data_IF_677473583929
#
_entry.id   IF_677473583929
#
_cell.length_a   1.000
_cell.length_b   1.000
_cell.length_c   1.000
_cell.angle_alpha   90.00
_cell.angle_beta   90.00
_cell.angle_gamma   90.00
#
_symmetry.space_group_name_H-M   'P 1'
#
loop_
_entity.id
_entity.type
_entity.pdbx_description
1 polymer ?
#
# COMPACT_ATOMS: atom_id res chain seq x y z
N UNK A 1 -46.30 -61.56 -37.90
CA UNK A 1 -44.44 -60.48 -39.26
C UNK A 1 -44.99 -59.51 -38.86
N UNK A 2 -44.48 -58.59 -37.67
CA UNK A 2 -44.30 -57.45 -37.49
C UNK A 2 -43.21 -56.85 -37.33
N UNK A 3 -42.45 -56.20 -38.21
CA UNK A 3 -40.90 -55.72 -38.12
C UNK A 3 -41.08 -54.07 -37.33
N UNK A 4 -40.38 -53.47 -35.94
CA UNK A 4 -40.72 -53.08 -35.62
C UNK A 4 -39.18 -52.37 -35.95
N UNK A 5 -39.45 -50.86 -36.33
CA UNK A 5 -38.19 -49.87 -36.43
C UNK A 5 -37.85 -49.36 -35.68
N UNK A 6 -36.43 -49.58 -35.21
CA UNK A 6 -35.92 -49.01 -34.38
C UNK A 6 -34.87 -47.19 -34.94
N UNK A 7 -35.99 -46.23 -34.13
CA UNK A 7 -35.13 -44.77 -34.43
C UNK A 7 -34.09 -44.66 -33.35
N UNK A 8 -32.64 -44.68 -33.87
CA UNK A 8 -31.75 -44.33 -32.98
C UNK A 8 -32.10 -42.66 -33.17
N UNK A 9 -32.10 -42.31 -32.16
CA UNK A 9 -31.89 -40.55 -31.97
C UNK A 9 -30.54 -39.98 -31.39
N UNK A 10 -29.76 -39.78 -31.99
CA UNK A 10 -28.39 -38.96 -32.17
C UNK A 10 -28.77 -37.41 -31.25
N UNK A 11 -28.33 -37.92 -29.80
CA UNK A 11 -28.55 -36.92 -29.25
C UNK A 11 -27.02 -35.91 -29.25
N UNK A 12 -27.45 -34.66 -30.71
CA UNK A 12 -25.92 -33.99 -29.88
C UNK A 12 -25.58 -33.06 -28.83
N UNK A 13 -25.37 -33.49 -27.78
CA UNK A 13 -24.61 -32.27 -26.62
C UNK A 13 -23.44 -31.53 -27.39
N UNK A 14 -23.94 -30.15 -27.16
CA UNK A 14 -23.86 -29.02 -27.56
C UNK A 14 -23.06 -28.93 -26.40
N UNK A 15 -21.57 -29.27 -25.99
CA UNK A 15 -20.77 -28.37 -25.20
C UNK A 15 -20.35 -27.15 -25.69
N UNK A 16 -21.47 -26.33 -25.06
CA UNK A 16 -21.08 -24.50 -24.89
C UNK A 16 -19.56 -24.47 -24.05
N UNK A 17 -18.36 -24.29 -24.86
CA UNK A 17 -17.31 -24.34 -24.18
C UNK A 17 -17.37 -22.76 -23.45
N UNK A 18 -18.37 -22.20 -22.25
CA UNK A 18 -18.51 -21.08 -21.70
C UNK A 18 -16.80 -20.89 -21.00
N UNK A 19 -15.81 -19.76 -21.75
CA UNK A 19 -14.73 -19.66 -21.71
C UNK A 19 -15.02 -18.59 -20.92
N UNK A 20 -14.64 -18.69 -19.31
CA UNK A 20 -14.79 -18.00 -18.31
C UNK A 20 -13.46 -16.89 -18.56
N UNK A 21 -14.31 -15.87 -18.87
CA UNK A 21 -13.44 -14.59 -18.45
C UNK A 21 -13.19 -14.11 -17.11
N UNK A 22 -11.69 -14.62 -17.44
CA UNK A 22 -11.11 -14.76 -15.97
C UNK A 22 -11.40 -12.60 -15.20
N UNK A 23 -11.40 -12.79 -14.26
CA UNK A 23 -11.90 -11.13 -13.81
C UNK A 23 -10.88 -10.18 -14.32
N UNK A 24 -11.39 -9.01 -14.65
CA UNK A 24 -9.92 -8.27 -15.10
C UNK A 24 -9.23 -7.51 -13.70
N UNK A 25 -8.17 -7.48 -13.80
CA UNK A 25 -7.10 -7.20 -12.79
C UNK A 25 -7.16 -5.39 -13.06
N UNK A 26 -7.20 -4.77 -11.47
CA UNK A 26 -7.46 -3.48 -11.79
C UNK A 26 -6.27 -2.67 -12.93
N UNK A 27 -4.92 -3.49 -12.66
CA UNK A 27 -3.73 -3.30 -13.80
C UNK A 27 -3.26 -4.47 -13.57
N UNK A 28 -1.90 -4.48 -15.00
CA UNK A 28 -0.90 -5.89 -14.99
C UNK A 28 -0.36 -5.16 -13.66
N UNK A 29 0.23 -6.29 -12.74
CA UNK A 29 0.65 -6.50 -12.11
C UNK A 29 -0.16 -5.51 -10.32
N UNK A 30 -1.40 -5.79 -10.50
CA UNK A 30 -2.19 -5.62 -9.32
C UNK A 30 -1.96 -7.22 -8.69
N UNK A 31 -2.05 -6.95 -7.35
CA UNK A 31 -2.00 -8.68 -6.77
C UNK A 31 -2.82 -8.51 -5.51
N UNK A 32 -3.06 -9.15 -4.68
CA UNK A 32 -3.69 -9.01 -3.40
C UNK A 32 -5.21 -9.22 -3.27
N UNK A 33 -5.98 -8.96 -2.27
CA UNK A 33 -7.15 -9.16 -2.17
C UNK A 33 -8.24 -8.11 -3.13
N UNK A 34 -7.27 -6.77 -3.31
CA UNK A 34 -7.85 -6.19 -4.15
C UNK A 34 -7.54 -5.88 -5.91
N UNK A 35 -6.96 -7.01 -6.38
CA UNK A 35 -6.50 -7.61 -7.17
C UNK A 35 -7.83 -6.58 -8.52
N UNK A 36 -9.37 -7.12 -8.23
CA UNK A 36 -10.06 -6.60 -9.00
C UNK A 36 -10.97 -5.46 -9.09
N UNK A 37 -10.20 -4.47 -8.24
CA UNK A 37 -11.11 -3.35 -8.31
C UNK A 37 -10.65 -2.44 -9.24
N UNK A 38 -11.87 -1.82 -9.39
CA UNK A 38 -11.89 -1.26 -10.76
C UNK A 38 -11.41 0.58 -10.85
N UNK A 39 -11.70 0.97 -9.90
CA UNK A 39 -11.42 1.84 -9.70
C UNK A 39 -12.14 2.99 -10.39
N UNK A 40 -12.09 3.48 -11.20
CA UNK A 40 -12.34 4.90 -12.35
C UNK A 40 -12.94 4.24 -13.37
N UNK A 41 -12.59 3.11 -13.50
CA UNK A 41 -12.71 2.66 -15.18
C UNK A 41 -13.99 2.89 -16.00
N UNK A 42 -13.96 3.69 -16.95
CA UNK A 42 -15.30 3.74 -17.83
C UNK A 42 -15.36 5.31 -17.61
N UNK A 43 -15.14 6.27 -16.54
CA UNK A 43 -15.30 7.27 -15.89
C UNK A 43 -14.80 8.19 -16.74
N UNK A 44 -14.43 9.42 -16.78
CA UNK A 44 -14.49 10.38 -16.95
C UNK A 44 -13.21 11.22 -16.76
N UNK A 45 -12.35 11.65 -17.31
CA UNK A 45 -10.81 12.13 -17.19
C UNK A 45 -10.88 13.10 -16.98
N UNK A 46 -10.35 13.35 -15.61
CA UNK A 46 -10.44 14.97 -15.07
C UNK A 46 -8.70 14.67 -14.99
N UNK A 47 -8.03 16.09 -15.49
CA UNK A 47 -7.37 16.96 -14.74
C UNK A 47 -7.01 17.74 -14.13
N UNK A 48 -5.82 17.66 -12.98
CA UNK A 48 -5.09 18.36 -12.44
C UNK A 48 -4.03 19.39 -12.94
N UNK A 49 -4.32 20.30 -12.78
CA UNK A 49 -3.67 21.72 -13.77
C UNK A 49 -2.94 22.30 -12.88
N UNK A 50 -3.34 22.42 -11.67
CA UNK A 50 -2.42 23.87 -10.75
C UNK A 50 -2.18 22.94 -9.24
N UNK A 51 -1.51 23.73 -8.32
CA UNK A 51 -1.23 23.10 -7.03
C UNK A 51 -2.32 23.83 -5.77
N UNK A 52 -3.32 24.52 -6.57
CA UNK A 52 -3.95 24.95 -5.20
C UNK A 52 -4.51 23.81 -4.49
N UNK A 53 -4.96 24.01 -2.86
CA UNK A 53 -6.18 23.54 -3.06
C UNK A 53 -7.46 23.76 -2.37
N UNK A 54 -8.16 24.26 -3.57
CA UNK A 54 -9.47 25.07 -3.69
C UNK A 54 -10.50 23.92 -4.03
N UNK A 55 -11.63 24.38 -4.13
CA UNK A 55 -12.58 23.66 -4.83
C UNK A 55 -13.24 23.98 -6.22
N UNK A 56 -12.21 24.60 -7.08
CA UNK A 56 -11.93 25.29 -8.51
C UNK A 56 -11.43 24.31 -9.52
N UNK A 57 -12.08 24.42 -10.76
CA UNK A 57 -11.43 23.32 -11.52
C UNK A 57 -10.16 23.55 -11.97
N UNK A 58 -9.50 22.22 -12.21
CA UNK A 58 -7.77 22.22 -12.35
C UNK A 58 -6.83 21.71 -10.74
N UNK A 59 -7.94 21.94 -9.16
CA UNK A 59 -7.26 21.38 -8.31
C UNK A 59 -7.61 20.44 -8.49
N UNK A 60 -6.67 19.41 -7.13
CA UNK A 60 -7.29 17.92 -6.88
C UNK A 60 -8.27 17.97 -5.92
N UNK A 61 -8.50 18.61 -5.17
CA UNK A 61 -9.50 18.81 -4.16
C UNK A 61 -11.09 18.50 -4.94
N UNK A 62 -10.76 19.74 -6.08
CA UNK A 62 -12.09 19.86 -6.93
C UNK A 62 -12.37 18.37 -8.04
N UNK A 63 -11.27 17.85 -8.05
CA UNK A 63 -11.52 16.57 -9.33
C UNK A 63 -11.55 15.04 -8.39
N UNK A 64 -11.63 15.47 -7.49
CA UNK A 64 -12.04 14.34 -6.14
C UNK A 64 -13.23 14.50 -5.68
N UNK A 65 -13.76 15.49 -5.57
CA UNK A 65 -15.33 16.17 -5.32
C UNK A 65 -16.33 15.70 -6.38
N UNK A 66 -15.81 15.28 -7.63
CA UNK A 66 -16.83 15.24 -9.09
C UNK A 66 -17.76 13.85 -8.83
N UNK A 67 -18.65 14.09 -8.86
CA UNK A 67 -18.97 12.46 -8.98
C UNK A 67 -19.27 11.87 -9.98
N UNK A 68 -19.61 10.61 -9.77
CA UNK A 68 -19.46 9.10 -10.60
C UNK A 68 -18.27 8.26 -11.00
N UNK A 69 -18.17 7.62 -11.84
CA UNK A 69 -16.68 6.69 -11.90
C UNK A 69 -15.72 7.88 -12.80
N UNK A 70 -14.34 8.36 -12.56
CA UNK A 70 -13.41 8.79 -12.67
C UNK A 70 -12.08 8.75 -12.66
N UNK A 71 -11.36 9.04 -13.52
CA UNK A 71 -10.35 8.89 -13.70
C UNK A 71 -8.99 10.58 -13.76
N UNK A 72 -8.46 10.41 -12.48
CA UNK A 72 -7.83 11.80 -12.17
C UNK A 72 -6.39 11.29 -13.22
N UNK A 73 -5.75 12.21 -13.65
CA UNK A 73 -4.49 12.79 -14.43
C UNK A 73 -3.85 13.92 -13.76
N UNK A 74 -2.91 14.61 -13.80
CA UNK A 74 -1.56 15.49 -13.27
C UNK A 74 -1.50 16.02 -15.07
N UNK A 75 -1.51 17.40 -15.27
CA UNK A 75 -0.74 18.23 -15.87
C UNK A 75 0.29 18.42 -15.53
N UNK A 76 0.08 18.67 -14.38
CA UNK A 76 1.33 19.35 -13.29
C UNK A 76 2.17 18.58 -12.08
N UNK A 77 3.27 19.00 -11.92
CA UNK A 77 3.92 18.10 -10.93
C UNK A 77 4.38 19.08 -10.07
N UNK A 78 4.59 18.90 -8.12
CA UNK A 78 4.87 20.00 -7.27
C UNK A 78 4.17 19.58 -5.82
N UNK A 79 3.94 19.96 -5.20
CA UNK A 79 3.75 19.88 -3.64
C UNK A 79 2.22 20.74 -3.60
N UNK A 80 0.94 20.27 -3.53
CA UNK A 80 -0.24 20.89 -2.90
C UNK A 80 0.28 20.92 -1.41
N UNK A 81 0.06 22.14 -0.83
CA UNK A 81 -0.35 22.30 -0.17
C UNK A 81 -1.72 22.43 0.67
N UNK A 82 -2.05 21.20 1.55
CA UNK A 82 -3.20 21.53 1.70
C UNK A 82 -3.76 22.65 3.32
N UNK A 83 -4.87 22.76 2.84
CA UNK A 83 -5.78 24.12 3.62
C UNK A 83 -6.42 23.02 4.73
N UNK A 84 -6.98 22.11 4.73
CA UNK A 84 -7.61 21.06 5.43
C UNK A 84 -7.41 19.43 5.04
N UNK A 85 -7.84 18.63 5.62
CA UNK A 85 -7.97 17.40 5.34
C UNK A 85 -8.55 17.38 4.41
N UNK A 86 -8.00 16.20 3.17
CA UNK A 86 -8.47 15.86 1.91
C UNK A 86 -9.25 14.45 2.16
N UNK A 87 -10.53 14.22 1.79
CA UNK A 87 -11.26 12.75 1.76
C UNK A 87 -11.34 12.59 0.44
N UNK A 88 -11.28 11.51 0.20
CA UNK A 88 -12.38 10.89 -1.16
C UNK A 88 -13.39 10.73 0.14
N UNK A 89 -14.66 10.83 -0.57
CA UNK A 89 -15.78 10.79 -0.27
C UNK A 89 -17.16 9.85 -1.18
N UNK A 90 -16.33 10.07 -2.35
CA UNK A 90 -17.24 9.66 -3.55
C UNK A 90 -16.24 8.56 -4.61
N UNK A 91 -16.45 7.30 -4.22
CA UNK A 91 -15.85 6.16 -4.59
C UNK A 91 -16.38 6.36 -6.29
N UNK A 92 -15.51 4.74 -6.96
CA UNK A 92 -15.23 4.90 -8.12
C UNK A 92 -14.43 5.76 -8.82
N UNK A 93 -13.37 6.19 -7.96
CA UNK A 93 -12.02 6.54 -8.08
C UNK A 93 -10.68 6.13 -8.69
N UNK A 94 -9.67 6.42 -10.15
CA UNK A 94 -8.44 6.37 -9.50
C UNK A 94 -7.82 7.30 -9.64
N UNK A 95 -7.25 7.94 -8.51
CA UNK A 95 -5.78 8.63 -8.96
C UNK A 95 -3.85 8.19 -9.54
N UNK A 96 -4.23 8.78 -10.55
CA UNK A 96 -2.72 7.92 -11.48
C UNK A 96 -2.02 9.51 -11.38
N UNK A 97 -1.16 8.80 -10.49
CA UNK A 97 -0.18 10.02 -9.69
C UNK A 97 1.14 10.02 -10.62
N UNK A 98 0.92 9.27 -11.35
CA UNK A 98 2.61 8.64 -12.32
C UNK A 98 2.40 9.43 -13.74
N UNK A 99 0.84 9.88 -13.85
CA UNK A 99 0.65 10.82 -15.52
C UNK A 99 1.39 12.41 -15.10
N UNK A 100 1.66 12.63 -13.67
CA UNK A 100 2.53 14.03 -13.64
C UNK A 100 3.93 14.18 -14.23
N UNK A 101 4.08 15.34 -14.65
CA UNK A 101 5.16 15.50 -15.86
C UNK A 101 6.02 16.22 -14.75
N UNK A 102 7.14 15.25 -14.84
CA UNK A 102 8.38 16.02 -13.84
C UNK A 102 8.71 14.95 -12.50
N UNK A 103 8.68 15.79 -11.70
CA UNK A 103 8.73 15.15 -10.29
C UNK A 103 7.79 14.19 -9.46
N UNK A 104 6.69 14.73 -9.63
CA UNK A 104 5.78 13.43 -9.53
C UNK A 104 4.48 14.88 -8.44
N UNK A 105 4.03 13.88 -7.80
CA UNK A 105 2.91 14.85 -6.54
C UNK A 105 2.73 14.59 -5.16
N UNK A 106 3.13 15.43 -4.53
CA UNK A 106 3.14 15.45 -2.95
C UNK A 106 2.49 16.16 -2.16
N UNK A 107 1.39 15.38 -1.47
CA UNK A 107 0.24 16.55 -0.57
C UNK A 107 1.16 17.20 0.27
N UNK A 108 0.38 17.75 1.52
CA UNK A 108 1.20 18.01 2.62
C UNK A 108 0.34 18.85 3.54
N UNK A 109 0.71 19.02 5.17
CA UNK A 109 0.52 19.54 6.10
C UNK A 109 -1.03 19.34 7.03
N UNK A 110 -1.55 18.19 5.89
CA UNK A 110 -3.32 17.60 6.69
C UNK A 110 -3.14 16.46 6.13
N UNK A 111 -3.96 15.44 6.86
CA UNK A 111 -4.22 14.11 6.12
C UNK A 111 -4.99 13.47 5.13
N UNK A 112 -4.83 12.54 4.88
CA UNK A 112 -5.59 12.35 3.14
C UNK A 112 -5.88 11.06 3.62
N UNK A 113 -7.88 10.96 3.22
CA UNK A 113 -8.22 10.14 4.04
C UNK A 113 -9.26 9.18 2.67
N UNK A 114 -9.58 7.86 3.15
CA UNK A 114 -10.28 6.98 1.94
C UNK A 114 -11.59 6.67 2.81
N UNK A 115 -12.35 7.69 2.39
CA UNK A 115 -13.94 7.13 2.86
C UNK A 115 -14.98 6.71 1.92
N UNK A 116 -14.65 6.01 1.00
CA UNK A 116 -15.54 5.24 0.02
C UNK A 116 -14.98 4.42 -0.47
N UNK A 117 -15.94 3.43 -1.41
CA UNK A 117 -15.52 2.44 -1.88
C UNK A 117 -14.81 2.15 -3.50
N UNK A 118 -14.30 1.46 -3.64
CA UNK A 118 -13.94 1.21 -5.00
C UNK A 118 -13.09 2.49 -5.29
N UNK A 119 -11.60 2.14 -4.92
CA UNK A 119 -10.73 3.60 -5.19
C UNK A 119 -8.88 2.56 -5.46
N UNK A 120 -8.75 3.29 -6.40
CA UNK A 120 -7.30 3.11 -6.99
C UNK A 120 -6.53 4.31 -6.65
N UNK A 121 -5.45 4.06 -6.00
CA UNK A 121 -3.85 5.29 -6.02
C UNK A 121 -2.98 4.82 -6.34
N UNK A 122 -2.16 5.61 -6.70
CA UNK A 122 -0.89 5.37 -7.81
C UNK A 122 0.04 6.27 -7.86
N UNK A 123 1.25 6.24 -7.21
CA UNK A 123 2.51 7.09 -7.39
C UNK A 123 2.28 8.61 -6.98
N UNK A 124 1.88 8.48 -5.74
CA UNK A 124 1.02 9.83 -4.99
C UNK A 124 1.99 9.94 -3.74
N UNK A 125 2.30 11.00 -3.35
CA UNK A 125 3.10 11.16 -2.10
C UNK A 125 2.24 11.73 -0.73
N UNK A 126 2.02 11.42 0.05
CA UNK A 126 1.57 12.09 1.39
C UNK A 126 2.67 12.37 2.43
N UNK A 127 3.10 13.16 2.43
CA UNK A 127 4.09 13.78 3.38
C UNK A 127 3.44 14.98 4.05
N UNK A 128 2.90 14.54 5.48
CA UNK A 128 1.88 15.76 6.15
C UNK A 128 2.65 16.45 6.59
N UNK A 129 3.95 16.34 7.59
CA UNK A 129 4.56 17.18 8.37
C UNK A 129 4.08 17.50 9.78
N UNK A 130 4.42 18.72 10.37
CA UNK A 130 3.80 18.97 11.71
C UNK A 130 3.86 20.52 11.53
N UNK A 131 4.15 21.35 10.09
CA UNK A 131 3.75 22.63 10.41
C UNK A 131 2.48 23.16 10.28
N UNK A 132 1.50 22.69 10.08
CA UNK A 132 -0.21 23.03 10.14
C UNK A 132 -0.38 22.51 11.88
N UNK A 133 0.15 22.13 12.72
CA UNK A 133 0.01 21.54 13.89
C UNK A 133 -1.62 20.50 13.92
N UNK A 134 -1.49 19.37 13.09
CA UNK A 134 -2.43 18.92 13.02
C UNK A 134 -2.01 17.68 13.49
N UNK A 135 -3.09 16.96 14.08
CA UNK A 135 -2.61 15.53 14.65
C UNK A 135 -3.55 14.74 13.38
N UNK A 136 -2.79 13.63 13.19
CA UNK A 136 -3.38 12.32 12.20
C UNK A 136 -2.31 11.65 11.30
N UNK A 137 -2.85 10.41 10.96
CA UNK A 137 -2.32 9.54 9.75
C UNK A 137 -2.19 10.41 9.07
N UNK A 138 -0.99 10.15 7.83
CA UNK A 138 -0.77 10.86 6.69
C UNK A 138 -1.31 10.26 5.36
N UNK A 139 -1.67 9.08 5.03
CA UNK A 139 -3.00 8.26 4.87
C UNK A 139 -3.63 7.16 5.50
N UNK A 140 -4.61 7.28 5.47
CA UNK A 140 -5.81 6.36 5.98
C UNK A 140 -6.63 5.99 5.61
N UNK A 141 -7.87 4.98 6.40
CA UNK A 141 -9.34 4.67 5.96
C UNK A 141 -9.70 3.74 6.42
N UNK A 142 -11.06 3.62 6.94
CA UNK A 142 -11.68 2.40 7.34
C UNK A 142 -12.82 2.10 6.91
N UNK A 143 -13.59 1.19 7.63
CA UNK A 143 -15.02 0.83 6.89
C UNK A 143 -15.52 0.87 5.69
N UNK A 144 -14.86 0.66 4.44
CA UNK A 144 -14.81 0.49 3.04
C UNK A 144 -14.03 -0.58 2.43
N UNK A 145 -14.76 -0.52 1.13
CA UNK A 145 -13.99 -1.84 0.40
C UNK A 145 -13.65 -1.54 -0.86
N UNK A 146 -12.80 -2.41 -1.45
CA UNK A 146 -12.19 -3.02 -2.69
C UNK A 146 -11.39 -1.28 -3.04
N UNK A 147 -10.47 -1.21 -2.03
CA UNK A 147 -9.18 -0.04 -2.38
C UNK A 147 -8.49 -0.70 -2.59
N UNK A 148 -7.59 -0.33 -3.31
CA UNK A 148 -6.11 -0.70 -4.41
C UNK A 148 -4.97 0.79 -3.74
N UNK A 149 -3.76 0.70 -3.40
CA UNK A 149 -2.67 1.37 -2.85
C UNK A 149 -1.89 0.76 -3.54
N UNK A 150 -1.14 1.51 -4.71
CA UNK A 150 0.07 0.91 -5.40
C UNK A 150 1.27 1.76 -5.57
N UNK A 151 2.63 1.68 -5.35
CA UNK A 151 3.76 2.66 -5.59
C UNK A 151 3.89 4.18 -5.26
N UNK A 152 2.61 3.99 -3.99
CA UNK A 152 2.56 5.09 -2.95
C UNK A 152 4.21 5.77 -1.95
N UNK A 153 4.19 7.05 -1.28
CA UNK A 153 5.03 6.90 -0.66
C UNK A 153 4.26 7.72 0.70
N UNK A 154 4.51 7.38 2.08
CA UNK A 154 3.82 8.38 2.97
C UNK A 154 5.02 8.40 4.02
N UNK A 155 5.12 9.68 4.83
CA UNK A 155 5.74 10.22 5.49
C UNK A 155 5.61 11.34 6.69
N UNK A 156 6.15 11.11 7.63
CA UNK A 156 5.84 12.60 8.39
C UNK A 156 4.60 12.99 8.92
N UNK A 157 3.94 11.42 9.40
CA UNK A 157 2.62 11.83 10.21
C UNK A 157 2.80 11.89 11.97
N UNK A 158 1.80 12.72 12.30
CA UNK A 158 2.13 12.72 14.11
C UNK A 158 1.66 11.84 14.33
N UNK A 159 0.58 11.01 13.82
CA UNK A 159 -0.06 9.79 14.08
C UNK A 159 0.56 8.73 13.99
N UNK A 160 -0.42 7.89 12.82
CA UNK A 160 0.17 6.59 12.02
C UNK A 160 0.55 7.37 10.87
N UNK A 161 1.90 6.32 9.98
CA UNK A 161 2.44 6.76 8.78
C UNK A 161 1.05 6.34 7.95
N UNK A 162 0.25 5.08 7.93
CA UNK A 162 -0.37 4.47 7.08
C UNK A 162 -1.41 3.64 8.02
N UNK A 163 -2.38 4.13 8.03
CA UNK A 163 -3.49 3.14 8.26
C UNK A 163 -4.49 3.01 7.73
N UNK A 164 -4.72 1.27 7.54
CA UNK A 164 -5.66 0.77 7.02
C UNK A 164 -6.80 -0.25 7.66
N UNK A 165 -7.54 -0.51 8.36
CA UNK A 165 -8.03 -1.43 8.93
C UNK A 165 -9.79 -1.40 9.16
N UNK A 166 -10.27 -2.28 9.41
CA UNK A 166 -12.08 -2.38 9.66
C UNK A 166 -12.89 -2.53 7.89
N UNK A 167 -11.17 -2.46 6.81
CA UNK A 167 -11.81 -2.59 5.38
C UNK A 167 -12.36 -4.07 5.25
N UNK A 168 -12.67 -4.29 4.08
CA UNK A 168 -13.24 -5.27 3.15
C UNK A 168 -12.32 -5.24 1.84
N UNK A 169 -11.46 -6.32 1.25
CA UNK A 169 -10.58 -6.51 -0.05
C UNK A 169 -9.99 -5.35 -0.17
N UNK A 170 -8.93 -5.06 0.52
CA UNK A 170 -8.04 -4.21 0.96
C UNK A 170 -6.74 -4.73 0.26
N UNK A 171 -5.72 -3.59 -0.18
CA UNK A 171 -4.32 -4.17 -0.88
C UNK A 171 -3.59 -3.11 -0.89
N UNK A 172 -2.80 -2.86 0.03
CA UNK A 172 -1.52 -1.56 0.10
C UNK A 172 0.27 -2.46 -0.37
N UNK A 173 0.17 -2.17 -1.79
CA UNK A 173 1.87 -3.35 -3.13
C UNK A 173 2.68 -2.03 -2.61
N UNK A 174 3.74 -2.35 -2.61
CA UNK A 174 4.83 -1.59 -2.88
C UNK A 174 4.91 -0.07 -2.79
N UNK A 175 4.93 0.16 -1.60
CA UNK A 175 5.03 1.46 -1.08
C UNK A 175 5.91 1.68 0.11
N UNK A 176 6.66 2.70 0.24
CA UNK A 176 7.35 3.61 1.27
C UNK A 176 6.26 4.08 2.18
N UNK A 177 6.73 3.37 3.36
CA UNK A 177 6.20 4.17 4.79
C UNK A 177 7.50 4.58 5.76
N UNK A 178 8.05 5.90 5.82
CA UNK A 178 8.56 6.23 6.77
C UNK A 178 8.69 7.50 7.34
N UNK A 179 9.26 7.57 8.55
CA UNK A 179 9.66 8.68 9.43
C UNK A 179 8.30 9.15 9.98
N UNK A 180 7.50 8.66 10.25
CA UNK A 180 6.15 8.81 11.61
C UNK A 180 6.83 9.83 12.74
N UNK A 181 6.79 11.13 12.61
CA UNK A 181 6.89 12.12 13.74
C UNK A 181 6.45 11.70 15.27
N UNK A 182 7.59 11.52 16.31
CA UNK A 182 7.90 11.05 17.25
C UNK A 182 7.12 12.32 19.14
N UNK A 183 7.85 12.93 18.98
CA UNK A 183 7.88 13.45 19.81
C UNK A 183 7.31 15.38 18.77
N UNK A 184 6.19 14.79 18.54
CA UNK A 184 5.54 16.19 17.46
C UNK A 184 4.60 16.80 18.81
N UNK A 185 3.28 16.64 17.74
CA UNK A 185 2.02 17.73 18.02
C UNK A 185 1.36 16.95 18.84
N UNK A 186 1.21 15.37 18.89
CA UNK A 186 0.36 14.79 19.01
C UNK A 186 -0.15 14.70 20.54
N UNK A 187 -1.53 15.12 20.81
CA UNK A 187 -1.93 15.40 22.20
C UNK A 187 -1.86 14.37 23.59
N UNK A 188 -1.58 13.05 23.04
CA UNK A 188 -1.34 12.24 23.90
C UNK A 188 0.10 12.09 24.32
N UNK A 189 1.17 13.11 23.68
CA UNK A 189 2.35 12.90 23.58
C UNK A 189 3.29 11.54 22.25
N UNK A 190 4.62 11.33 22.98
CA UNK A 190 5.29 10.85 21.79
C UNK A 190 4.48 9.74 20.96
N UNK A 191 4.37 10.00 19.56
CA UNK A 191 4.38 8.83 18.52
C UNK A 191 5.16 8.18 17.75
N UNK A 192 4.84 8.33 16.61
CA UNK A 192 5.67 8.08 15.18
C UNK A 192 5.94 6.51 14.97
N UNK A 193 4.68 6.33 14.48
CA UNK A 193 3.94 5.37 14.50
C UNK A 193 3.83 4.79 12.45
N UNK A 194 4.31 3.37 12.44
CA UNK A 194 4.60 2.97 11.36
C UNK A 194 2.84 2.62 10.97
N UNK A 195 2.01 2.21 11.51
CA UNK A 195 0.13 1.86 10.51
C UNK A 195 -0.37 1.04 11.73
N UNK A 196 -1.34 0.86 11.64
CA UNK A 196 -2.79 -0.25 12.53
C UNK A 196 -3.48 -0.65 10.71
N UNK A 197 -2.92 -1.95 10.86
CA UNK A 197 -3.61 -2.79 9.73
C UNK A 197 -4.17 -3.84 10.15
N UNK A 198 -5.06 -4.16 9.16
CA UNK A 198 -6.08 -4.77 9.45
C UNK A 198 -7.65 -5.06 8.37
N UNK A 199 -8.33 -5.70 8.55
CA UNK A 199 -9.40 -5.94 7.50
C UNK A 199 -9.72 -7.25 7.23
N UNK A 200 -11.01 -7.44 6.79
CA UNK A 200 -11.54 -8.52 6.24
C UNK A 200 -10.80 -8.51 4.51
N UNK A 201 -10.06 -9.68 4.46
CA UNK A 201 -9.33 -10.08 3.08
C UNK A 201 -8.26 -9.05 2.91
N UNK A 202 -6.95 -8.65 3.63
CA UNK A 202 -6.45 -7.37 3.26
C UNK A 202 -4.97 -7.57 3.10
N UNK A 203 -4.53 -7.42 1.92
CA UNK A 203 -2.83 -7.81 1.57
C UNK A 203 -2.21 -6.73 1.79
N UNK A 204 -1.01 -7.07 2.42
CA UNK A 204 -0.10 -5.54 2.47
C UNK A 204 1.04 -6.21 1.88
N UNK A 205 1.65 -6.19 0.81
CA UNK A 205 2.98 -6.86 0.43
C UNK A 205 3.90 -5.65 -0.18
N UNK A 206 5.03 -6.01 -0.40
CA UNK A 206 5.98 -6.01 -1.01
C UNK A 206 6.44 -3.75 -0.58
N UNK A 207 6.22 -3.78 0.66
CA UNK A 207 5.94 -2.47 1.46
C UNK A 207 7.37 -2.37 2.00
N UNK A 208 7.83 -1.27 2.39
CA UNK A 208 8.98 -0.79 3.11
C UNK A 208 8.35 0.44 4.25
N UNK A 209 8.46 -0.18 5.44
CA UNK A 209 8.49 0.10 6.64
C UNK A 209 10.26 0.37 7.51
N UNK A 210 10.04 2.12 7.56
CA UNK A 210 11.47 2.42 7.91
C UNK A 210 11.23 4.04 8.65
N UNK A 211 12.16 3.76 9.63
CA UNK A 211 12.20 4.81 11.14
C UNK A 211 11.17 4.78 11.31
N UNK A 212 10.55 3.96 12.46
CA UNK A 212 9.24 4.38 13.17
C UNK A 212 9.50 3.51 14.61
N UNK A 213 8.77 4.54 15.38
CA UNK A 213 9.51 3.90 16.94
C UNK A 213 8.75 2.36 17.14
N UNK A 214 7.29 2.69 16.49
CA UNK A 214 6.56 1.62 16.84
C UNK A 214 5.32 1.15 16.06
N UNK A 215 4.57 -0.18 16.05
CA UNK A 215 3.55 -0.44 15.45
C UNK A 215 4.19 -0.39 13.32
N UNK A 216 5.24 -1.50 13.40
CA UNK A 216 5.07 -1.73 12.13
C UNK A 216 4.85 -3.16 11.72
N UNK A 217 3.36 -3.54 11.64
CA UNK A 217 2.52 -2.52 11.87
C UNK A 217 2.00 -3.11 13.06
N UNK A 218 0.97 -2.64 13.98
CA UNK A 218 0.07 -2.91 14.83
C UNK A 218 -0.95 -3.45 14.01
N UNK A 219 -1.58 -4.59 14.94
CA UNK A 219 -2.59 -5.99 13.64
C UNK A 219 -3.79 -5.48 14.23
N UNK A 220 -4.49 -5.28 13.13
CA UNK A 220 -6.20 -4.43 13.89
C UNK A 220 -6.01 -3.72 15.10
N UNK A 221 -6.74 -2.77 15.31
CA UNK A 221 -7.44 -2.52 16.30
C UNK A 221 -7.79 -3.19 18.00
N UNK A 222 -9.42 -4.07 17.83
CA UNK A 222 -9.15 -4.24 18.71
C UNK A 222 -10.05 -5.70 18.71
N UNK A 223 -10.01 -6.50 19.62
CA UNK A 223 -10.71 -7.64 19.57
C UNK A 223 -12.85 -7.60 19.48
N UNK A 224 -13.35 -6.22 19.48
CA UNK A 224 -14.44 -5.97 19.49
C UNK A 224 -14.75 -5.56 18.17
N UNK A 225 -13.76 -5.50 17.17
CA UNK A 225 -14.14 -4.74 15.70
C UNK A 225 -14.89 -5.63 14.72
N UNK A 226 -15.43 -4.87 13.71
CA UNK A 226 -16.81 -5.56 13.21
C UNK A 226 -16.12 -7.11 12.13
N UNK A 227 -15.46 -7.30 12.11
CA UNK A 227 -14.28 -8.49 11.74
C UNK A 227 -14.08 -9.27 12.21
N UNK A 228 -13.46 -9.06 13.52
CA UNK A 228 -12.84 -9.67 14.64
C UNK A 228 -13.63 -11.12 14.23
N UNK A 229 -12.62 -12.58 14.29
CA UNK A 229 -12.49 -13.75 13.90
C UNK A 229 -12.76 -13.96 12.65
N UNK A 230 -12.84 -13.20 11.64
CA UNK A 230 -13.50 -13.39 10.04
C UNK A 230 -11.98 -12.50 9.44
N UNK A 231 -11.46 -11.80 10.34
CA UNK A 231 -10.51 -10.81 9.79
C UNK A 231 -9.20 -11.79 9.46
N UNK A 232 -9.21 -11.43 7.60
CA UNK A 232 -7.34 -11.98 7.46
C UNK A 232 -6.65 -11.04 6.91
N UNK A 233 -5.44 -11.10 7.27
CA UNK A 233 -4.47 -9.93 7.20
C UNK A 233 -3.11 -10.68 6.51
N UNK A 234 -3.09 -10.59 5.42
CA UNK A 234 -1.65 -11.18 4.74
C UNK A 234 -0.49 -9.80 4.55
N UNK A 235 0.30 -10.26 5.42
CA UNK A 235 1.87 -9.42 5.44
C UNK A 235 2.67 -10.08 4.76
N UNK A 236 2.91 -9.75 3.35
CA UNK A 236 4.08 -11.11 2.57
C UNK A 236 5.09 -9.90 1.82
N UNK A 237 6.25 -10.37 1.97
CA UNK A 237 7.55 -10.06 1.40
C UNK A 237 7.81 -8.30 1.68
N UNK A 238 7.49 -7.58 2.90
CA UNK A 238 7.68 -6.39 3.40
C UNK A 238 9.04 -6.25 3.71
N UNK A 239 9.96 -5.25 3.88
CA UNK A 239 10.53 -4.88 4.44
C UNK A 239 10.42 -3.73 5.53
N UNK A 240 11.31 -4.04 6.58
CA UNK A 240 10.98 -3.03 8.04
C UNK A 240 12.66 -3.24 8.78
N UNK A 241 12.20 -1.89 8.57
CA UNK A 241 13.85 -1.23 8.87
C UNK A 241 13.55 -0.13 9.64
N UNK A 242 15.23 -0.55 11.32
CA UNK A 242 14.99 0.77 12.45
C UNK A 242 13.94 1.20 12.88
N UNK A 243 13.21 -0.14 13.50
CA UNK A 243 11.43 0.10 14.69
C UNK A 243 12.78 0.32 15.90
N UNK A 244 11.51 0.74 17.09
CA UNK A 244 12.39 1.23 18.10
C UNK A 244 12.22 0.30 19.12
N UNK A 245 10.78 0.65 19.63
CA UNK A 245 9.82 -0.10 20.49
C UNK A 245 9.39 -1.53 20.12
N UNK A 246 8.35 -1.44 19.12
CA UNK A 246 7.78 -2.99 17.88
C UNK A 246 8.11 -2.71 16.83
N UNK A 247 8.63 -4.06 16.53
CA UNK A 247 8.18 -4.74 15.00
C UNK A 247 6.65 -4.61 14.84
N UNK A 248 6.10 -5.85 14.82
CA UNK A 248 5.11 -6.12 14.96
C UNK A 248 3.98 -6.45 16.02
N UNK A 249 2.86 -5.87 16.57
CA UNK A 249 2.14 -6.09 17.82
C UNK A 249 0.32 -6.43 17.09
N UNK A 250 -0.47 -7.02 18.12
CA UNK A 250 -1.66 -7.43 18.28
C UNK A 250 -2.35 -8.61 17.89
N UNK A 251 -3.46 -8.43 16.98
CA UNK A 251 -3.80 -9.27 15.89
C UNK A 251 -5.05 -10.35 16.96
N UNK A 252 -5.57 -9.39 18.01
CA UNK A 252 -6.39 -9.87 18.84
C UNK A 252 -7.54 -11.05 18.12
N UNK A 253 -7.73 -11.81 18.33
CA UNK A 253 -8.49 -12.74 17.63
C UNK A 253 -8.79 -12.55 15.80
N UNK A 254 -8.05 -12.24 15.59
CA UNK A 254 -6.94 -12.39 13.57
C UNK A 254 -6.67 -13.61 13.12
N UNK A 255 -7.19 -13.72 12.05
CA UNK A 255 -6.56 -14.74 11.33
C UNK A 255 -5.25 -13.65 10.59
N UNK A 256 -3.76 -14.38 10.68
CA UNK A 256 -2.88 -13.43 10.11
C UNK A 256 -2.04 -14.66 9.44
N UNK A 257 -1.58 -14.05 7.51
CA UNK A 257 -0.27 -14.63 7.40
C UNK A 257 1.05 -13.33 7.74
N UNK A 258 1.96 -14.17 7.79
CA UNK A 258 3.61 -13.47 7.95
C UNK A 258 4.37 -14.05 7.17
N UNK A 259 4.59 -13.62 6.00
CA UNK A 259 5.26 -14.82 5.29
C UNK A 259 6.25 -13.73 4.37
N UNK A 260 7.74 -14.37 4.52
CA UNK A 260 8.54 -13.94 3.35
C UNK A 260 9.30 -12.68 3.76
N UNK A 261 8.61 -11.69 4.78
CA UNK A 261 9.56 -10.42 5.47
C UNK A 261 10.74 -10.43 5.58
N UNK A 262 11.12 -8.78 5.51
CA UNK A 262 12.84 -9.16 5.64
C UNK A 262 12.57 -7.73 6.89
N UNK A 263 13.35 -8.37 7.60
CA UNK A 263 13.56 -7.48 9.25
C UNK A 263 15.12 -6.96 9.29
N UNK A 264 15.57 -5.96 9.19
CA UNK A 264 16.78 -5.42 9.20
C UNK A 264 16.90 -4.17 10.28
N UNK A 265 17.63 -4.47 11.55
CA UNK A 265 17.68 -3.60 12.60
C UNK A 265 18.63 -2.31 12.03
N UNK A 266 18.25 -1.17 12.25
CA UNK A 266 18.78 -0.07 12.24
C UNK A 266 19.46 0.52 13.59
N UNK A 267 20.34 2.07 13.81
CA UNK A 267 20.82 2.34 15.34
C UNK A 267 19.56 2.58 16.12
N UNK A 268 18.55 2.10 15.87
CA UNK A 268 17.47 2.75 16.84
C UNK A 268 16.62 1.24 17.44
N UNK A 269 17.12 0.17 16.67
CA UNK A 269 16.32 -0.81 16.77
C UNK A 269 17.15 -1.59 18.22
N UNK A 270 16.24 -1.83 19.26
CA UNK A 270 16.19 -2.80 20.63
C UNK A 270 15.99 -3.61 20.38
N UNK A 271 15.07 -4.53 19.81
CA UNK A 271 14.40 -5.89 19.87
C UNK A 271 14.85 -6.81 18.55
N UNK A 272 15.94 -6.90 18.07
CA UNK A 272 16.82 -7.50 16.59
C UNK A 272 16.18 -8.54 16.45
N UNK A 273 15.35 -9.74 17.30
CA UNK A 273 14.65 -10.69 16.77
C UNK A 273 13.05 -10.69 16.63
N UNK A 274 12.69 -9.80 17.17
CA UNK A 274 11.16 -9.24 17.25
C UNK A 274 10.65 -9.88 15.61
N UNK A 275 9.53 -10.58 15.43
CA UNK A 275 8.79 -10.16 14.13
C UNK A 275 7.54 -9.86 14.99
N UNK A 276 6.68 -10.59 15.62
CA UNK A 276 5.27 -9.84 16.05
C UNK A 276 5.41 -10.40 18.09
N UNK A 277 4.60 -9.73 18.15
CA UNK A 277 4.23 -10.08 19.48
C UNK A 277 2.58 -10.10 19.57
N UNK A 278 2.28 -11.20 19.73
CA UNK A 278 0.93 -12.00 19.64
C UNK A 278 0.15 -10.82 20.76
N UNK A 279 -1.39 -10.44 20.47
CA UNK A 279 -1.57 -10.13 22.09
C UNK A 279 -3.57 -10.35 21.81
N UNK A 280 -4.07 -10.23 22.87
CA UNK A 280 -5.25 -10.67 23.02
C UNK A 280 -5.92 -9.45 23.80
N UNK A 281 -7.10 -9.46 23.64
CA UNK A 281 -8.13 -8.76 24.64
C UNK A 281 -8.34 -9.09 25.72
N UNK A 282 -7.86 -8.55 27.15
CA UNK A 282 -8.63 -9.14 28.26
C UNK A 282 -9.55 -8.08 28.68
N UNK A 283 -10.55 -7.09 28.03
CA UNK A 283 -11.37 -6.66 28.55
C UNK A 283 -12.80 -7.74 28.27
N UNK A 284 -13.18 -8.21 29.09
CA UNK A 284 -14.58 -8.99 29.31
C UNK A 284 -15.93 -8.03 28.90
N UNK A 285 -15.96 -7.00 28.87
CA UNK A 285 -16.82 -6.03 27.68
C UNK A 285 -17.43 -6.48 26.27
N UNK A 286 -16.26 -7.34 26.05
CA UNK A 286 -16.37 -7.79 24.51
C UNK A 286 -16.53 -9.47 23.86
N UNK A 287 -17.27 -9.72 23.16
CA UNK A 287 -17.93 -11.45 22.51
C UNK A 287 -16.72 -12.34 22.74
N UNK A 288 -15.79 -11.43 21.68
CA UNK A 288 -14.26 -12.37 21.99
C UNK A 288 -13.44 -11.77 22.76
N UNK A 289 -13.46 -11.60 24.26
CA UNK A 289 -12.55 -11.37 24.84
C UNK A 289 -11.59 -12.87 25.15
N UNK A 290 -10.64 -12.51 25.72
CA UNK A 290 -10.01 -13.97 26.17
C UNK A 290 -9.43 -14.37 24.78
N UNK A 291 -9.32 -13.90 23.54
CA UNK A 291 -9.25 -14.78 22.30
C UNK A 291 -8.45 -14.18 21.67
N UNK A 292 -6.68 -15.45 21.45
CA UNK A 292 -5.59 -15.65 20.91
C UNK A 292 -6.29 -15.52 19.38
N UNK A 293 -5.21 -14.84 18.73
CA UNK A 293 -4.97 -14.86 17.20
C UNK A 293 -4.55 -16.09 16.51
N UNK A 294 -4.90 -16.19 15.22
CA UNK A 294 -4.07 -17.54 14.63
C UNK A 294 -2.88 -16.99 13.68
N UNK A 295 -2.01 -17.74 13.77
CA UNK A 295 -1.18 -16.77 12.82
C UNK A 295 -0.30 -17.86 12.24
N UNK A 296 0.04 -18.07 10.58
CA UNK A 296 1.15 -18.48 9.74
C UNK A 296 2.16 -17.28 10.12
N UNK A 297 3.55 -17.75 10.28
CA UNK A 297 4.46 -17.40 10.34
C UNK A 297 5.75 -18.05 9.90
N UNK A 298 6.54 -17.64 8.60
CA UNK A 298 6.73 -18.58 8.16
C UNK A 298 7.86 -17.85 6.97
N UNK A 299 9.31 -18.52 6.67
CA UNK A 299 10.29 -17.80 5.14
C UNK A 299 10.68 -16.29 5.99
N UNK A 300 10.47 -15.91 6.80
CA UNK A 300 11.04 -14.40 7.12
C UNK A 300 12.43 -14.27 7.58
N UNK A 301 13.07 -13.72 6.94
CA UNK A 301 14.29 -13.67 7.46
C UNK A 301 14.73 -12.49 8.36
N UNK A 302 15.46 -12.27 9.08
CA UNK A 302 16.14 -11.66 10.37
C UNK A 302 17.61 -11.24 10.51
N UNK A 303 17.79 -10.18 9.41
CA UNK A 303 19.34 -9.90 9.39
C UNK A 303 20.24 -9.94 10.33
N UNK A 304 19.87 -10.03 11.53
CA UNK A 304 20.71 -9.75 12.94
C UNK A 304 20.89 -11.44 13.57
N UNK A 305 19.80 -12.06 13.27
CA UNK A 305 19.73 -13.08 13.91
C UNK A 305 19.48 -14.65 12.82
N UNK A 306 20.86 -15.43 12.67
CA UNK A 306 20.43 -16.71 11.99
C UNK A 306 19.42 -17.97 12.64
N UNK A 307 19.13 -18.05 14.03
CA UNK A 307 18.43 -18.57 14.80
C UNK A 307 16.89 -18.34 14.78
N UNK A 308 16.34 -16.84 14.87
CA UNK A 308 15.13 -16.48 14.34
C UNK A 308 15.05 -16.29 12.92
N UNK A 309 15.81 -16.38 12.27
CA UNK A 309 15.75 -16.73 10.61
C UNK A 309 15.32 -18.28 10.47
N UNK A 310 16.27 -18.73 11.01
CA UNK A 310 15.87 -20.52 11.08
C UNK A 310 14.55 -20.88 11.31
N UNK A 311 14.27 -20.45 12.62
CA UNK A 311 13.42 -20.62 13.18
C UNK A 311 12.03 -19.60 13.88
N UNK A 312 11.29 -18.59 13.38
CA UNK A 312 10.60 -17.77 13.50
C UNK A 312 9.69 -17.74 14.21
N UNK A 313 9.03 -18.86 14.69
CA UNK A 313 8.19 -19.32 15.81
C UNK A 313 9.04 -19.19 17.31
N UNK A 314 10.03 -19.99 17.49
CA UNK A 314 10.61 -20.19 18.93
C UNK A 314 10.95 -18.36 19.20
N UNK A 315 11.91 -18.41 18.55
CA UNK A 315 12.99 -17.29 18.87
C UNK A 315 12.03 -15.69 18.45
N UNK A 316 11.30 -15.67 17.63
CA UNK A 316 11.12 -14.10 17.14
C UNK A 316 9.60 -14.04 17.76
N UNK A 317 8.51 -15.27 18.01
CA UNK A 317 7.24 -14.78 18.51
C UNK A 317 7.03 -15.54 19.68
N UNK A 318 6.95 -16.74 20.44
CA UNK A 318 7.36 -17.40 21.52
C UNK A 318 7.64 -16.90 22.93
N UNK A 319 8.74 -16.22 22.93
CA UNK A 319 9.56 -15.33 23.85
C UNK A 319 9.20 -13.93 23.87
N UNK A 320 7.82 -13.08 22.90
CA UNK A 320 7.75 -12.44 22.71
C UNK A 320 6.27 -11.13 23.39
N UNK A 321 5.84 -12.29 24.20
CA UNK A 321 4.76 -12.09 24.79
C UNK A 321 4.21 -10.88 25.96
N UNK A 322 3.72 -10.35 26.29
CA UNK A 322 3.76 -9.30 27.13
C UNK A 322 3.25 -9.67 28.34
N UNK A 323 4.07 -9.01 29.47
CA UNK A 323 4.48 -9.43 30.98
C UNK A 323 2.85 -9.64 31.38
N UNK A 324 1.94 -8.70 31.06
CA UNK A 324 0.71 -8.49 31.07
C UNK A 324 0.09 -9.66 31.21
N UNK A 325 0.06 -10.84 30.47
CA UNK A 325 -0.22 -12.20 30.30
C UNK A 325 0.04 -13.37 31.13
N UNK A 326 1.24 -13.10 31.88
CA UNK A 326 2.18 -14.16 32.88
C UNK A 326 2.75 -14.42 32.08
N UNK A 327 2.60 -16.16 32.38
CA UNK A 327 3.54 -17.17 31.36
C UNK A 327 1.99 -17.91 30.83
N UNK A 328 2.44 -17.84 29.14
CA UNK A 328 1.42 -18.04 28.50
C UNK A 328 2.15 -19.40 28.24
N UNK A 329 1.05 -20.16 28.35
CA UNK A 329 1.22 -21.91 28.33
C UNK A 329 1.26 -22.41 26.80
N UNK A 330 1.99 -23.20 26.86
CA UNK A 330 2.10 -24.66 25.50
C UNK A 330 1.29 -25.07 24.69
N UNK A 331 0.26 -25.16 25.19
CA UNK A 331 -0.81 -25.77 24.92
C UNK A 331 -1.71 -23.90 24.15
N UNK A 332 -1.88 -22.63 24.52
CA UNK A 332 -2.13 -21.18 24.12
C UNK A 332 -1.02 -21.34 22.95
N UNK A 333 0.49 -21.27 23.16
CA UNK A 333 1.31 -21.09 22.05
C UNK A 333 0.48 -21.52 20.71
N UNK A 334 0.91 -23.21 21.08
CA UNK A 334 0.58 -24.35 19.79
C UNK A 334 -1.23 -23.85 19.28
N UNK A 335 -1.99 -23.64 20.01
CA UNK A 335 -2.88 -22.58 19.42
C UNK A 335 -3.42 -21.23 18.62
N UNK A 336 -2.20 -20.97 18.89
CA UNK A 336 -1.91 -19.35 17.46
C UNK A 336 -1.80 -19.72 16.81
N UNK A 337 -0.59 -21.06 16.41
CA UNK A 337 0.38 -21.22 15.00
C UNK A 337 -1.09 -22.16 14.63
N UNK A 338 -0.74 -21.86 13.11
CA UNK A 338 -1.22 -22.36 11.87
C UNK A 338 0.10 -23.25 11.42
N UNK A 339 -0.74 -24.30 10.70
CA UNK A 339 0.97 -24.98 10.15
C UNK A 339 0.62 -25.14 8.60
N UNK A 340 -0.66 -24.16 7.96
CA UNK A 340 -0.66 -23.88 6.32
C UNK A 340 -1.24 -22.78 6.46
N UNK A 341 -0.46 -22.08 5.42
CA UNK A 341 -1.06 -20.24 5.04
C UNK A 341 -2.50 -20.65 4.87
N UNK A 342 -3.10 -19.36 5.26
CA UNK A 342 -4.33 -19.01 4.93
C UNK A 342 -3.85 -18.43 2.95
N UNK A 343 -5.54 -17.93 2.41
CA UNK A 343 -5.48 -17.34 0.84
C UNK A 343 -4.92 -16.29 1.16
N UNK A 344 -3.93 -15.73 0.39
CA UNK A 344 -3.05 -14.48 0.46
C UNK A 344 -3.61 -13.88 -0.83
N UNK A 345 -4.92 -13.68 -1.38
CA UNK A 345 -5.12 -13.16 -3.04
C UNK A 345 -4.05 -13.25 -4.01
N UNK A 346 -3.58 -14.39 -4.08
CA UNK A 346 -2.95 -14.34 -5.36
C UNK A 346 -1.72 -13.30 -5.46
N UNK A 347 -1.16 -13.12 -4.00
CA UNK A 347 0.19 -12.65 -3.98
C UNK A 347 1.35 -13.26 -4.80
N UNK A 348 2.23 -12.93 -5.66
CA UNK A 348 3.58 -13.51 -6.06
C UNK A 348 4.40 -13.40 -4.63
N UNK A 349 4.59 -14.09 -4.61
CA UNK A 349 5.95 -14.91 -3.44
C UNK A 349 7.21 -14.90 -3.95
N UNK A 350 8.23 -14.09 -2.92
CA UNK A 350 9.38 -14.33 -3.16
C UNK A 350 9.99 -14.58 -2.00
N UNK A 351 11.51 -15.72 -1.78
CA UNK A 351 12.20 -15.24 -0.89
C UNK A 351 12.68 -13.80 0.25
N UNK A 352 12.72 -13.94 1.04
CA UNK A 352 12.87 -12.69 1.65
C UNK A 352 13.90 -11.90 1.58
N UNK A 353 15.00 -12.34 0.92
CA UNK A 353 16.28 -11.39 0.79
C UNK A 353 15.82 -11.06 -0.75
N UNK A 354 15.51 -11.92 -1.42
CA UNK A 354 14.91 -11.00 -3.20
C UNK A 354 13.70 -10.07 -2.88
N UNK A 355 13.02 -10.76 -2.07
CA UNK A 355 11.84 -9.06 -1.81
C UNK A 355 12.59 -8.18 -1.54
N UNK A 356 13.45 -8.34 -0.24
CA UNK A 356 14.31 -7.16 0.10
C UNK A 356 14.67 -6.31 -1.39
N UNK A 357 15.60 -6.78 -2.02
CA UNK A 357 16.28 -6.51 -3.31
C UNK A 357 14.97 -5.96 -4.04
N UNK A 358 13.87 -6.50 -4.47
CA UNK A 358 12.94 -5.60 -5.15
C UNK A 358 12.19 -4.76 -4.40
N UNK A 359 11.79 -4.47 -3.29
CA UNK A 359 11.69 -3.81 -2.54
C UNK A 359 12.15 -2.20 -2.75
N UNK A 360 13.60 -2.27 -2.47
CA UNK A 360 14.76 -1.27 -2.40
C UNK A 360 14.63 -0.39 -3.97
N UNK A 361 14.67 -1.62 -4.55
CA UNK A 361 14.32 -1.48 -6.24
C UNK A 361 13.33 -0.37 -6.89
N UNK A 362 11.72 -0.81 -6.28
CA UNK A 362 10.57 -0.72 -6.75
C UNK A 362 9.29 -0.25 -5.71
N UNK A 363 9.73 0.10 -4.34
CA UNK A 363 8.31 0.75 -3.55
C UNK A 363 8.85 2.18 -3.61
N UNK A 364 7.65 2.77 -3.12
CA UNK A 364 7.50 3.84 -3.23
C UNK A 364 6.71 4.44 -4.68
N UNK A 365 6.86 5.81 -4.65
CA UNK A 365 6.51 6.82 -5.81
C UNK A 365 7.86 6.92 -6.85
N UNK A 366 8.23 5.32 -7.08
CA UNK A 366 9.62 5.18 -7.89
C UNK A 366 8.82 4.99 -9.43
N UNK A 367 8.47 5.88 -9.74
CA UNK A 367 8.13 6.23 -11.09
C UNK A 367 9.30 7.47 -11.50
N UNK A 368 9.10 8.39 -10.40
CA UNK A 368 10.36 9.26 -9.80
C UNK A 368 10.85 9.86 -8.20
N UNK A 369 11.58 8.97 -7.80
CA UNK A 369 11.77 9.03 -6.53
C UNK A 369 12.47 10.77 -6.01
N UNK A 370 11.84 11.33 -5.28
CA UNK A 370 12.41 12.40 -4.68
C UNK A 370 13.46 12.06 -3.78
N UNK A 371 14.10 13.11 -3.10
CA UNK A 371 15.31 12.95 -2.33
C UNK A 371 15.30 12.39 -1.13
N UNK A 372 14.02 12.24 -0.60
CA UNK A 372 13.66 11.56 0.74
C UNK A 372 13.59 10.20 0.47
N UNK A 373 12.78 9.76 -0.64
CA UNK A 373 12.56 8.02 -0.83
C UNK A 373 13.80 7.36 -1.15
N UNK A 374 15.22 8.41 -2.09
CA UNK A 374 16.54 8.27 -2.26
C UNK A 374 17.12 7.82 -1.11
N UNK A 375 17.38 8.61 -0.06
CA UNK A 375 17.85 8.57 1.19
C UNK A 375 17.40 7.50 2.09
N UNK A 376 16.17 7.45 2.20
CA UNK A 376 15.34 6.38 2.74
C UNK A 376 16.04 4.74 2.40
N UNK A 377 15.95 4.69 1.23
CA UNK A 377 16.49 3.57 0.61
C UNK A 377 17.66 3.21 0.45
N UNK A 378 18.96 4.50 0.72
CA UNK A 378 20.08 3.92 0.66
C UNK A 378 20.39 3.66 2.29
N UNK A 379 19.65 4.90 3.01
CA UNK A 379 19.86 4.32 4.75
C UNK A 379 19.51 2.93 5.21
N UNK A 380 18.27 1.91 4.26
CA UNK A 380 17.99 1.04 4.54
C UNK A 380 18.83 0.16 3.77
N UNK A 381 20.02 0.39 2.89
CA UNK A 381 20.39 -0.45 2.03
C UNK A 381 21.65 -0.46 2.95
N UNK A 382 22.67 0.20 3.49
CA UNK A 382 23.88 0.79 4.35
C UNK A 382 23.34 0.20 5.42
N UNK A 383 22.28 0.00 6.22
CA UNK A 383 21.98 -0.30 7.58
C UNK A 383 22.19 0.84 8.40
N UNK A 384 22.00 2.12 7.58
CA UNK A 384 22.23 3.59 8.69
C UNK A 384 21.09 4.59 9.10
N UNK A 385 21.37 5.46 9.71
CA UNK A 385 20.84 6.92 9.55
C UNK A 385 21.36 7.79 9.48
N UNK A 386 20.97 8.97 8.32
CA UNK A 386 21.92 10.10 8.03
C UNK A 386 21.79 11.35 9.04
N UNK A 387 20.47 10.98 9.90
CA UNK A 387 20.12 12.18 10.70
C UNK A 387 19.91 11.23 12.13
N UNK A 388 20.93 11.89 12.63
CA UNK A 388 20.93 11.00 14.09
C UNK A 388 20.17 11.82 15.05
N UNK A 389 19.69 12.79 15.21
CA UNK A 389 19.49 13.76 15.76
C UNK A 389 18.11 13.89 15.00
N UNK A 390 16.44 13.80 16.23
CA UNK A 390 15.47 13.68 15.49
C UNK A 390 14.72 15.09 15.46
N UNK A 391 15.24 16.32 16.14
CA UNK A 391 14.37 18.27 16.36
C UNK A 391 14.21 18.48 17.88
N UNK A 392 13.65 16.78 18.58
CA UNK A 392 12.84 17.30 19.74
C UNK A 392 13.44 16.20 21.00
N UNK A 393 14.49 15.79 20.89
CA UNK A 393 14.85 14.74 22.06
C UNK A 393 14.85 13.29 21.09
N UNK A 394 14.47 12.85 19.87
CA UNK A 394 14.69 11.64 19.54
C UNK A 394 16.03 11.60 18.63
N UNK A 395 15.95 10.49 18.41
CA UNK A 395 17.59 9.62 17.95
C UNK A 395 18.07 8.78 17.00
N UNK A 396 19.05 8.40 16.16
CA UNK A 396 18.87 7.58 15.73
C UNK A 396 18.52 6.94 14.60
N UNK A 397 17.84 8.09 14.04
CA UNK A 397 16.75 8.11 12.71
C UNK A 397 15.79 8.03 12.82
N UNK A 398 15.14 8.37 14.30
CA UNK A 398 13.33 8.74 14.52
C UNK A 398 13.78 9.67 15.05
N UNK A 399 12.42 10.36 14.04
CA UNK A 399 12.60 11.99 14.19
C UNK A 399 11.38 12.66 14.61
N UNK A 400 11.17 13.84 14.74
CA UNK A 400 10.34 14.84 15.74
C UNK A 400 9.63 15.63 14.70
N UNK A 401 10.10 16.11 14.02
CA UNK A 401 9.66 16.91 12.90
C UNK A 401 10.07 16.74 11.34
N UNK A 402 9.91 17.06 10.40
CA UNK A 402 10.64 16.79 9.17
C UNK A 402 11.65 17.79 8.97
N UNK A 403 11.37 19.26 9.40
CA UNK A 403 12.71 19.84 9.42
C UNK A 403 14.08 19.67 9.83
N UNK A 404 13.90 18.83 10.98
CA UNK A 404 15.38 18.05 11.12
C UNK A 404 15.84 17.14 9.86
N UNK A 405 15.22 16.62 9.12
CA UNK A 405 16.09 15.68 7.61
C UNK A 405 15.45 16.51 6.33
N UNK A 406 15.33 18.03 6.68
CA UNK A 406 15.38 19.21 5.65
C UNK A 406 14.38 19.58 5.24
N UNK A 407 13.22 18.84 5.53
CA UNK A 407 11.32 19.14 5.25
C UNK A 407 10.79 18.86 3.28
N UNK A 408 10.15 19.31 3.07
CA UNK A 408 9.84 19.01 1.49
C UNK A 408 10.67 19.50 0.69
N UNK A 409 11.44 18.34 -0.27
CA UNK A 409 12.01 18.80 -1.22
C UNK A 409 11.35 19.87 -2.80
N UNK A 410 11.95 20.27 -2.78
CA UNK A 410 10.84 21.19 -4.38
C UNK A 410 11.05 20.16 -5.25
N UNK A 411 10.11 20.05 -5.64
CA UNK A 411 9.21 19.15 -6.89
C UNK A 411 9.64 20.01 -8.04
N UNK A 412 9.78 19.55 -9.44
CA UNK A 412 10.11 20.44 -10.84
C UNK A 412 8.88 19.84 -11.69
N UNK A 413 8.42 20.94 -11.96
CA UNK A 413 7.47 20.00 -13.24
C UNK A 413 8.27 20.47 -14.46
N UNK A 414 7.74 19.55 -15.56
CA UNK A 414 7.72 19.62 -17.39
C UNK A 414 7.08 20.11 -17.61
N UNK A 415 6.82 20.28 -18.52
CA UNK A 415 5.42 21.20 -20.13
C UNK A 415 5.13 19.54 -19.77
N UNK A 416 3.81 19.81 -20.16
CA UNK A 416 2.42 18.05 -19.84
C UNK A 416 2.43 17.98 -21.70
N UNK A 417 2.73 16.82 -21.56
CA UNK A 417 2.47 16.37 -23.23
C UNK A 417 1.01 16.71 -23.77
N UNK A 418 0.66 17.23 -24.80
CA UNK A 418 -0.48 17.51 -25.78
C UNK A 418 -1.62 16.68 -25.60
N UNK A 419 -2.83 17.04 -25.66
CA UNK A 419 -4.04 15.96 -25.51
C UNK A 419 -5.13 16.83 -26.18
N UNK A 420 -5.28 17.03 -27.26
CA UNK A 420 -5.92 17.72 -27.93
C UNK A 420 -7.44 17.62 -27.64
N UNK A 421 -7.89 16.31 -27.47
CA UNK A 421 -9.81 16.02 -26.99
C UNK A 421 -9.84 16.13 -25.75
N UNK A 422 -8.67 16.02 -25.10
CA UNK A 422 -9.00 16.15 -23.54
C UNK A 422 -9.56 14.82 -22.86
N UNK A 423 -8.98 13.38 -23.37
CA UNK A 423 -9.48 12.02 -23.39
C UNK A 423 -8.55 11.32 -22.08
N UNK A 424 -7.43 11.68 -22.00
CA UNK A 424 -6.50 11.17 -20.84
C UNK A 424 -5.27 10.48 -21.81
N UNK A 425 -4.83 10.35 -23.03
CA UNK A 425 -3.97 10.26 -23.97
C UNK A 425 -3.32 11.45 -24.63
N UNK A 426 -1.91 11.67 -24.18
CA UNK A 426 -1.40 12.40 -25.34
C UNK A 426 -1.49 11.99 -26.97
N UNK A 427 -1.62 13.42 -27.03
CA UNK A 427 -1.58 13.39 -29.09
C UNK A 427 -0.48 12.33 -29.57
N UNK A 428 0.86 12.57 -28.92
CA UNK A 428 1.75 12.15 -30.15
C UNK A 428 1.80 10.34 -29.27
N UNK A 429 1.38 9.57 -28.76
CA UNK A 429 1.18 8.55 -28.09
C UNK A 429 0.12 7.99 -29.14
N UNK A 430 -0.95 8.55 -28.99
CA UNK A 430 -2.42 8.00 -30.02
C UNK A 430 -1.91 8.05 -31.40
N UNK A 431 -1.68 9.14 -31.55
CA UNK A 431 -0.72 8.96 -33.11
C UNK A 431 -0.21 8.16 -33.14
N UNK A 432 1.05 7.42 -32.23
CA UNK A 432 1.80 6.48 -32.63
C UNK A 432 1.49 5.00 -32.47
N UNK A 433 0.09 5.09 -31.90
CA UNK A 433 -0.34 3.98 -31.64
C UNK A 433 -1.78 3.61 -32.36
N UNK A 434 -1.89 4.53 -33.50
CA UNK A 434 -2.55 4.60 -34.36
C UNK A 434 -4.46 5.02 -34.43
N UNK A 435 -4.13 5.41 -32.81
CA UNK A 435 -5.33 6.42 -32.13
C UNK A 435 -5.79 7.42 -33.20
N UNK A 436 -7.24 8.53 -32.88
CA UNK A 436 -7.04 9.59 -32.90
C UNK A 436 -7.64 10.62 -32.17
N UNK A 437 -6.70 11.19 -32.01
CA UNK A 437 -6.19 12.59 -30.89
C UNK A 437 -6.92 13.62 -31.09
N UNK A 438 -7.94 13.23 -32.01
CA UNK A 438 -9.54 14.78 -31.86
C UNK A 438 -10.34 13.77 -31.57
N UNK A 439 -10.60 12.74 -31.32
CA UNK A 439 -12.06 11.70 -30.73
C UNK A 439 -11.92 11.16 -29.07
N UNK A 440 -12.29 11.63 -28.26
CA UNK A 440 -12.23 11.19 -27.24
C UNK A 440 -13.01 9.83 -26.88
N UNK A 441 -13.77 9.48 -27.58
CA UNK A 441 -14.44 8.47 -27.82
C UNK A 441 -13.33 7.29 -27.55
N UNK A 442 -12.09 7.17 -28.40
CA UNK A 442 -11.20 6.04 -28.34
C UNK A 442 -10.73 5.78 -26.72
N UNK A 443 -10.72 6.38 -26.43
CA UNK A 443 -9.99 6.57 -24.92
C UNK A 443 -11.12 5.44 -23.88
N UNK A 444 -12.13 4.98 -24.02
CA UNK A 444 -12.94 3.78 -23.72
C UNK A 444 -12.85 3.01 -24.32
N UNK A 445 -12.62 2.65 -25.69
CA UNK A 445 -12.45 1.50 -26.76
C UNK A 445 -11.30 0.27 -25.87
N UNK A 446 -11.52 -0.61 -26.14
CA UNK A 446 -10.27 -2.31 -25.70
C UNK A 446 -9.63 -2.39 -26.93
N UNK A 447 -9.12 -1.26 -28.33
CA UNK A 447 -8.42 -1.92 -28.85
C UNK A 447 -7.11 -2.00 -29.20
N UNK A 448 -6.67 -1.67 -28.17
CA UNK A 448 -5.11 -1.59 -27.77
C UNK A 448 -4.64 -3.23 -27.56
N UNK A 449 -4.97 -4.04 -26.24
CA UNK A 449 -5.18 -5.16 -25.91
C UNK A 449 -5.99 -5.79 -26.30
N UNK A 450 -7.67 -5.38 -26.14
CA UNK A 450 -8.66 -6.70 -25.69
C UNK A 450 -9.26 -6.36 -24.83
N UNK A 451 -8.86 -5.45 -23.40
CA UNK A 451 -9.10 -6.06 -21.94
C UNK A 451 -9.33 -4.99 -21.63
N UNK A 452 -8.41 -3.64 -21.67
CA UNK A 452 -8.20 -2.64 -20.94
C UNK A 452 -8.85 -1.56 -21.49
N UNK A 453 -9.37 -0.19 -21.32
CA UNK A 453 -9.69 0.94 -22.24
C UNK A 453 -8.41 1.49 -22.62
N UNK A 454 -8.51 2.29 -23.89
CA UNK A 454 -7.01 2.17 -24.44
C UNK A 454 -6.46 3.84 -23.26
N UNK A 455 -6.85 4.53 -22.67
CA UNK A 455 -6.45 5.35 -21.88
C UNK A 455 -6.05 4.67 -20.68
N UNK A 456 -6.51 3.40 -20.35
CA UNK A 456 -5.68 2.76 -19.08
C UNK A 456 -4.68 2.11 -19.33
N UNK A 457 -4.35 1.68 -20.68
CA UNK A 457 -3.31 0.90 -21.63
C UNK A 457 -2.09 1.96 -21.58
N UNK A 458 -2.76 3.00 -21.72
CA UNK A 458 -1.59 4.47 -21.63
C UNK A 458 -0.93 4.71 -20.30
N UNK A 459 -2.04 4.98 -19.44
CA UNK A 459 -1.44 5.22 -18.20
C UNK A 459 -0.63 3.56 -17.30
N UNK A 460 -0.66 2.96 -18.09
CA UNK A 460 -0.49 1.54 -17.80
C UNK A 460 1.08 1.11 -18.59
N UNK A 461 1.40 1.73 -19.65
CA UNK A 461 2.31 1.98 -20.57
C UNK A 461 3.84 2.38 -20.06
N UNK A 462 3.66 3.33 -19.44
CA UNK A 462 4.24 3.93 -19.19
C UNK A 462 5.18 3.60 -17.58
N UNK A 463 5.24 2.50 -17.21
CA UNK A 463 5.56 1.81 -16.63
C UNK A 463 6.64 0.89 -16.91
N UNK A 464 6.49 0.17 -18.20
CA UNK A 464 6.90 -0.52 -19.17
C UNK A 464 8.58 0.08 -20.00
N UNK A 465 8.67 1.08 -20.03
CA UNK A 465 9.21 1.98 -20.68
C UNK A 465 10.65 1.65 -19.65
N UNK A 466 10.44 2.09 -18.17
CA UNK A 466 11.44 2.09 -17.39
C UNK A 466 11.99 1.02 -16.99
N UNK A 467 11.04 -0.42 -17.47
CA UNK A 467 11.73 -1.36 -16.64
C UNK A 467 12.71 -2.54 -17.61
N UNK A 468 12.68 -1.37 -19.08
CA UNK A 468 13.58 -1.79 -19.93
C UNK A 468 14.88 -0.85 -19.87
N UNK A 469 14.36 0.52 -19.13
CA UNK A 469 16.06 1.21 -19.15
C UNK A 469 16.80 1.13 -18.17
N UNK A 470 16.27 0.50 -16.84
CA UNK A 470 17.19 0.26 -15.88
C UNK A 470 17.88 -1.49 -16.04
N UNK A 471 17.03 -2.37 -16.95
CA UNK A 471 18.28 -3.36 -17.62
C UNK A 471 19.45 -3.26 -18.64
N UNK A 472 19.19 -1.68 -18.73
CA UNK A 472 20.39 -1.03 -19.67
C UNK A 472 21.28 -0.05 -18.76
N UNK A 473 21.29 0.05 -17.74
CA UNK A 473 22.21 0.92 -16.79
C UNK A 473 23.12 -0.17 -15.81
N UNK A 474 22.62 -1.30 -15.94
CA UNK A 474 23.93 -2.52 -15.29
C UNK A 474 24.26 -3.57 -16.45
N UNK A 475 24.42 -2.91 -17.16
CA UNK A 475 25.75 -3.66 -17.93
C UNK A 475 26.81 -3.03 -18.44
N UNK A 476 27.90 -1.83 -17.69
CA UNK A 476 28.90 -1.08 -17.96
C UNK A 476 29.16 -0.46 -16.60
N UNK A 477 30.71 -1.15 -16.34
CA UNK A 477 31.51 -1.42 -15.37
C UNK A 477 31.44 -2.17 -14.10
#
# INVERSE_FOLDING_TARGET
MNIGKYLSGLIIVLISSLSGFGQLAAFPGAEGHAKYVTGGRGGTVIYVTNLNDDNNPGSLRYAINQPGPRIILFKISGTIQLKSKLSITKGDITLAGQTAPGDGITLRDYPFEISANNVIIRFMRFRMGDEAKQEGDALGGRFFKNILIDHCSASWSTDECVSFYQNENFTLQWCILSESLRNSVHGKGAHGYGGIWGGKNASFHHNLLAHHDSRNPRLGETAGDAFALSDLVDLRNNVIYNWVGNSAYGGEAMNVNMVGNYYKPGPGTTKNERIVAIDKLTDTGFPISETWGKFFIDGNFLSASARATTDNWTYSVYNQYHSKYGTVSEVEKSGMRLLIPLNSGEVTTHGAEKAYEKVLDFAGASFKRDPVDLRIIQEVRTGTATFMTGGNGSVNGIIDTQSAVGGWPELKSLTAPGDSDNDGMPDAWEVANGLNKNSPADAQLTTMDGKYPNVEVYINSNRKLRNSNLKTDNFGK
#
